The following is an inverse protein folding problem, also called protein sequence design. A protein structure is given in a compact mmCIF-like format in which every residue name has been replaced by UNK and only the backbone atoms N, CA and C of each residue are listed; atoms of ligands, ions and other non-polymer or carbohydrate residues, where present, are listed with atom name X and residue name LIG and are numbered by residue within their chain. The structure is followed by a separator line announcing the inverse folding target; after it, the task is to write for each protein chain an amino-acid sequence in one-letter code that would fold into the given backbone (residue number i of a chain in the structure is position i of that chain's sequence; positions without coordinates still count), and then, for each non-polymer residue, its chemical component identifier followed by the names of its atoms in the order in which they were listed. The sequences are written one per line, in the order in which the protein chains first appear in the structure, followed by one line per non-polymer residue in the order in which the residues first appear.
data_IF_507542010303
#
_entry.id   IF_507542010303
#
_cell.length_a   1.000
_cell.length_b   1.000
_cell.length_c   1.000
_cell.angle_alpha   90.00
_cell.angle_beta   90.00
_cell.angle_gamma   90.00
#
_symmetry.space_group_name_H-M   'P 1'
#
loop_
_entity.id
_entity.type
_entity.pdbx_description
1 polymer ?
#
# COMPACT_ATOMS: atom_id res chain seq x y z
N UNK A 1 -0.09 -12.60 -6.80
CA UNK A 1 -0.25 -10.58 -6.25
C UNK A 1 -2.10 -11.18 -6.13
N UNK A 2 -2.87 -11.46 -6.81
CA UNK A 2 -4.61 -11.35 -5.91
C UNK A 2 -4.84 -12.31 -4.95
N UNK A 3 -4.00 -13.34 -4.47
CA UNK A 3 -4.22 -13.69 -3.08
C UNK A 3 -3.50 -13.30 -2.21
N UNK A 4 -2.36 -12.61 -2.16
CA UNK A 4 -2.32 -11.61 -1.55
C UNK A 4 -2.98 -10.14 -0.97
N UNK A 5 -3.14 -9.91 -1.94
CA UNK A 5 -4.25 -8.73 -2.03
C UNK A 5 -5.82 -9.12 -1.15
N UNK A 6 -5.85 -10.50 -1.36
CA UNK A 6 -7.55 -10.57 -0.27
C UNK A 6 -6.82 -11.05 0.55
N UNK A 7 -5.77 -11.14 1.16
CA UNK A 7 -5.27 -11.94 2.41
C UNK A 7 -5.52 -10.35 3.04
N UNK A 8 -5.21 -9.43 2.93
CA UNK A 8 -4.94 -7.89 3.74
C UNK A 8 -6.40 -7.78 3.88
N UNK A 9 -7.49 -7.68 2.91
CA UNK A 9 -8.94 -8.31 3.03
C UNK A 9 -9.65 -8.91 4.33
N UNK A 10 -8.64 -10.16 3.97
CA UNK A 10 -9.05 -10.78 4.98
C UNK A 10 -8.60 -10.88 6.57
N UNK A 11 -7.38 -10.03 6.84
CA UNK A 11 -6.56 -9.58 7.63
C UNK A 11 -7.58 -7.90 8.10
N UNK A 12 -8.03 -7.26 7.51
CA UNK A 12 -8.94 -6.11 7.73
C UNK A 12 -10.36 -7.10 8.42
N UNK A 13 -10.93 -7.64 8.08
CA UNK A 13 -11.71 -8.52 8.23
C UNK A 13 -12.29 -9.22 9.80
N UNK A 14 -10.81 -9.28 9.96
CA UNK A 14 -10.56 -10.18 11.68
C UNK A 14 -9.63 -9.51 12.43
N UNK A 15 -9.94 -7.62 11.92
CA UNK A 15 -8.96 -6.88 12.55
C UNK A 15 -7.51 -7.13 13.00
N UNK A 16 -6.96 -8.05 11.92
CA UNK A 16 -5.64 -7.86 11.99
C UNK A 16 -4.61 -6.74 11.24
N UNK A 17 -5.36 -5.85 12.08
CA UNK A 17 -5.02 -4.40 11.42
C UNK A 17 -3.37 -3.81 11.44
N UNK A 18 -2.67 -4.78 12.22
CA UNK A 18 -0.73 -4.27 11.88
C UNK A 18 -0.05 -5.39 10.56
N UNK A 19 -1.05 -6.92 10.60
CA UNK A 19 -1.01 -7.55 9.12
C UNK A 19 -1.19 -6.50 8.30
N UNK A 20 -2.50 -6.44 7.82
CA UNK A 20 -2.99 -5.29 6.68
C UNK A 20 -2.35 -3.90 6.38
N UNK A 21 -1.99 -3.55 7.47
CA UNK A 21 -1.03 -1.95 7.30
C UNK A 21 0.30 -2.05 6.91
N UNK A 22 1.01 -3.29 7.28
CA UNK A 22 2.27 -3.26 7.46
C UNK A 22 2.44 -4.04 5.36
N UNK A 23 1.55 -5.01 5.39
CA UNK A 23 1.42 -5.77 3.45
C UNK A 23 0.89 -4.70 2.91
N UNK A 24 -0.29 -3.81 3.28
CA UNK A 24 -1.01 -2.53 2.31
C UNK A 24 0.10 -1.68 1.80
N UNK A 25 1.74 -1.48 3.17
CA UNK A 25 2.85 -0.45 2.63
C UNK A 25 3.74 -1.12 1.73
N UNK A 26 3.66 -2.53 1.60
CA UNK A 26 4.22 -2.78 0.73
C UNK A 26 4.14 -3.31 -0.58
N UNK A 27 2.73 -2.92 -1.22
CA UNK A 27 2.33 -2.63 -2.31
C UNK A 27 2.88 -2.69 -3.26
N UNK A 28 3.13 -0.85 -2.77
CA UNK A 28 3.92 0.24 -3.72
C UNK A 28 5.11 -0.28 -4.85
N UNK A 29 5.78 -0.88 -3.93
CA UNK A 29 7.10 -1.30 -4.06
C UNK A 29 7.01 -2.63 -4.96
N UNK A 30 6.06 -3.58 -4.33
CA UNK A 30 5.69 -4.57 -5.14
C UNK A 30 5.49 -4.58 -6.11
N UNK A 31 4.61 -3.52 -6.53
CA UNK A 31 3.95 -3.06 -8.03
C UNK A 31 5.37 -2.79 -8.87
N UNK A 32 5.84 -1.83 -7.94
CA UNK A 32 7.14 -0.89 -8.79
C UNK A 32 8.06 -2.04 -9.13
N UNK A 33 8.52 -2.99 -8.63
CA UNK A 33 9.25 -4.11 -9.03
C UNK A 33 8.84 -5.14 -9.95
N UNK A 34 7.46 -5.39 -10.13
CA UNK A 34 6.39 -6.13 -11.16
C UNK A 34 6.75 -5.65 -12.58
N UNK A 35 6.45 -4.11 -12.19
CA UNK A 35 6.40 -3.15 -13.58
C UNK A 35 8.12 -2.96 -14.31
N UNK A 36 8.93 -3.00 -13.35
CA UNK A 36 10.44 -2.87 -13.43
C UNK A 36 11.23 -3.20 -14.71
N UNK A 37 11.95 -3.21 -15.56
CA UNK A 37 12.82 -4.03 -16.62
C UNK A 37 13.73 -4.09 -15.76
N UNK A 38 14.12 -3.79 -14.28
CA UNK A 38 15.53 -4.90 -13.67
C UNK A 38 14.52 -5.77 -12.70
N UNK A 39 13.28 -6.01 -12.51
CA UNK A 39 12.49 -6.49 -11.55
C UNK A 39 12.58 -5.85 -10.03
N UNK A 40 13.27 -4.69 -9.86
CA UNK A 40 13.78 -3.96 -8.56
C UNK A 40 12.68 -2.93 -8.22
N UNK A 41 12.56 -2.73 -7.67
CA UNK A 41 11.80 -1.24 -6.58
C UNK A 41 12.76 -1.02 -6.08
N UNK A 42 12.14 0.57 -5.89
CA UNK A 42 13.29 1.53 -5.59
C UNK A 42 12.36 2.80 -5.22
N UNK A 43 13.17 3.84 -4.28
CA UNK A 43 11.91 5.15 -3.55
C UNK A 43 11.55 5.81 -4.89
N UNK A 44 11.94 5.77 -6.07
CA UNK A 44 11.09 6.48 -7.09
C UNK A 44 9.91 6.07 -7.87
N UNK A 45 10.35 4.84 -8.04
CA UNK A 45 9.26 3.50 -8.48
C UNK A 45 8.27 3.67 -7.39
N UNK A 46 8.48 3.53 -5.86
CA UNK A 46 6.90 3.74 -4.92
C UNK A 46 6.49 5.00 -5.07
N UNK A 47 7.28 5.65 -5.41
CA UNK A 47 6.60 7.63 -4.98
C UNK A 47 5.72 7.05 -6.53
N UNK A 48 6.05 6.60 -7.37
CA UNK A 48 5.59 7.39 -8.99
C UNK A 48 4.33 6.43 -8.73
N UNK A 49 4.61 5.24 -8.30
CA UNK A 49 3.10 3.73 -8.45
C UNK A 49 2.38 5.01 -7.55
N UNK A 50 2.81 5.36 -6.25
CA UNK A 50 1.63 5.95 -5.36
C UNK A 50 1.07 7.16 -5.66
N UNK A 51 1.55 7.96 -6.14
CA UNK A 51 1.09 8.86 -6.85
C UNK A 51 -0.01 8.79 -8.40
N UNK A 52 0.47 7.81 -8.74
CA UNK A 52 -0.52 7.12 -9.74
C UNK A 52 -1.93 6.77 -9.16
N UNK A 53 -1.57 5.47 -8.78
CA UNK A 53 -2.71 4.92 -8.52
C UNK A 53 -3.70 5.48 -6.72
N UNK A 54 -3.03 5.90 -5.82
CA UNK A 54 -3.73 5.92 -4.82
C UNK A 54 -3.77 7.78 -4.09
N UNK A 55 -2.55 8.52 -4.26
CA UNK A 55 -2.84 9.74 -4.20
C UNK A 55 -3.70 10.46 -4.65
N UNK A 56 -4.51 10.27 -5.50
CA UNK A 56 -5.81 10.85 -6.04
C UNK A 56 -6.85 10.79 -5.60
N UNK A 57 -6.81 9.69 -4.60
CA UNK A 57 -8.37 9.35 -3.51
C UNK A 57 -7.53 10.39 -2.21
N UNK A 58 -6.73 10.82 -2.12
CA UNK A 58 -6.18 11.59 -0.94
C UNK A 58 -6.53 13.30 -1.36
N UNK A 59 -6.93 14.09 -1.75
CA UNK A 59 -7.34 15.25 -2.38
C UNK A 59 -8.75 15.81 -1.73
N UNK A 60 -8.24 17.29 -0.48
CA UNK A 60 -8.85 17.86 0.19
C UNK A 60 -9.63 18.97 -1.10
N UNK A 61 -10.73 19.27 -1.52
CA UNK A 61 -11.25 20.17 -2.49
C UNK A 61 -11.22 21.34 -1.93
N UNK A 62 -11.36 22.53 -2.41
CA UNK A 62 -11.23 23.96 -1.75
C UNK A 62 -12.72 23.96 -1.56
N UNK A 63 -12.70 25.10 -0.35
CA UNK A 63 -14.00 25.22 0.15
C UNK A 63 -14.04 27.18 0.14
N UNK A 64 -14.88 27.80 0.57
CA UNK A 64 -14.74 29.29 1.11
C UNK A 64 -13.50 29.55 1.86
N UNK A 65 -13.79 28.91 2.88
CA UNK A 65 -12.23 28.89 3.77
C UNK A 65 -10.95 28.68 3.63
N UNK A 66 -10.88 27.87 2.72
CA UNK A 66 -9.41 26.79 2.48
C UNK A 66 -9.12 26.33 0.77
N UNK A 67 -7.87 26.45 0.78
CA UNK A 67 -7.48 26.45 -0.65
C UNK A 67 -7.54 24.46 -0.67
N UNK A 68 -7.50 24.26 -1.53
CA UNK A 68 -7.36 22.79 -2.59
C UNK A 68 -6.00 22.68 -1.24
N UNK A 69 -5.79 20.83 -1.44
CA UNK A 69 -4.65 20.20 -0.99
C UNK A 69 -4.37 18.83 -1.03
N UNK A 70 -3.56 18.40 -1.63
CA UNK A 70 -2.89 17.13 -2.02
C UNK A 70 -2.34 16.79 -0.08
N UNK A 71 -3.64 15.69 0.41
CA UNK A 71 -3.13 15.37 1.74
C UNK A 71 -2.33 14.40 1.94
N UNK A 72 -2.35 13.48 1.03
CA UNK A 72 -1.27 12.34 0.86
C UNK A 72 -0.51 12.09 0.03
N UNK A 73 0.85 12.58 -0.47
CA UNK A 73 1.57 11.71 -1.45
C UNK A 73 2.48 10.49 -1.53
N UNK A 74 3.16 10.35 -2.62
CA UNK A 74 3.90 9.23 -2.47
C UNK A 74 5.43 9.40 -2.05
N UNK A 75 5.45 10.81 -1.60
CA UNK A 75 6.35 10.81 -0.95
C UNK A 75 6.75 10.74 0.63
N UNK A 76 5.45 11.20 0.78
CA UNK A 76 5.01 11.22 2.77
C UNK A 76 4.66 9.58 2.86
N UNK A 77 3.90 8.61 1.69
CA UNK A 77 3.55 7.38 2.37
C UNK A 77 4.93 6.51 2.33
N UNK A 78 6.09 7.16 1.43
CA UNK A 78 7.18 5.85 1.24
C UNK A 78 7.85 6.45 2.30
N UNK A 79 7.94 7.65 2.82
CA UNK A 79 8.83 8.23 4.10
C UNK A 79 7.77 7.51 5.14
N UNK A 80 6.67 7.35 5.68
CA UNK A 80 5.98 6.53 6.27
C UNK A 80 6.20 5.16 6.45
N UNK A 81 6.17 4.40 5.37
CA UNK A 81 6.26 3.41 5.12
C UNK A 81 7.60 2.63 5.84
N UNK A 82 9.31 3.89 5.30
CA UNK A 82 9.76 3.51 5.99
C UNK A 82 10.27 3.40 7.71
N UNK A 83 9.56 4.16 8.34
CA UNK A 83 9.52 4.20 10.14
C UNK A 83 8.50 3.73 9.76
N UNK A 84 7.76 2.90 9.36
CA UNK A 84 6.77 1.30 10.08
C UNK A 84 7.53 1.17 9.93
N UNK A 85 7.65 0.17 9.09
CA UNK A 85 8.78 -1.37 8.25
C UNK A 85 9.88 -1.73 9.34
N UNK A 86 10.72 -0.57 9.03
CA UNK A 86 12.33 -0.66 9.01
C UNK A 86 12.37 -0.52 10.98
N UNK A 87 11.53 0.55 11.30
CA UNK A 87 11.48 1.15 12.87
C UNK A 87 10.35 0.87 13.74
N UNK A 88 9.01 0.37 13.46
CA UNK A 88 8.16 0.33 14.34
C UNK A 88 7.48 1.37 14.41
N UNK A 89 7.44 2.54 13.53
CA UNK A 89 7.37 4.03 14.06
C UNK A 89 6.50 4.56 13.32
N UNK A 90 5.13 5.33 14.22
CA UNK A 90 4.64 6.08 13.31
C UNK A 90 4.91 7.42 12.93
N UNK A 91 6.25 7.61 13.30
CA UNK A 91 6.75 8.93 13.51
C UNK A 91 8.37 8.82 12.28
N UNK A 92 8.50 10.01 11.90
CA UNK A 92 9.61 10.26 10.90
C UNK A 92 10.59 11.71 10.99
N UNK A 93 11.72 12.44 11.98
CA UNK A 93 11.70 13.18 11.92
C UNK A 93 12.17 14.08 10.05
N UNK A 94 11.64 15.24 10.30
CA UNK A 94 11.47 15.83 8.73
C UNK A 94 10.75 15.40 8.06
N UNK A 95 9.70 14.84 8.45
CA UNK A 95 8.53 14.35 7.45
C UNK A 95 7.27 15.39 7.52
N UNK A 96 6.34 15.83 6.67
CA UNK A 96 5.26 16.79 6.95
C UNK A 96 4.62 17.07 7.70
N UNK A 97 3.90 15.44 8.30
CA UNK A 97 3.53 14.99 9.43
C UNK A 97 3.92 14.56 10.50
N UNK A 98 3.91 15.05 11.84
CA UNK A 98 4.69 14.97 13.00
C UNK A 98 4.30 13.24 13.34
N UNK A 99 3.49 12.60 13.17
CA UNK A 99 2.82 10.88 13.28
C UNK A 99 1.40 10.94 12.39
N UNK A 100 1.83 9.29 12.31
CA UNK A 100 0.54 9.10 11.54
C UNK A 100 -0.59 7.97 12.17
N UNK A 101 -2.01 8.46 12.43
CA UNK A 101 -2.37 7.89 13.42
C UNK A 101 -3.82 7.36 12.76
N UNK A 102 -3.75 5.82 12.86
CA UNK A 102 -4.61 5.04 12.56
C UNK A 102 -5.75 4.90 13.01
N UNK A 103 -7.13 4.94 12.93
CA UNK A 103 -8.09 4.99 13.54
C UNK A 103 -9.08 3.43 12.73
N UNK A 104 -8.95 2.49 13.27
CA UNK A 104 -9.48 0.83 13.22
C UNK A 104 -11.64 1.27 13.24
N UNK A 105 -11.75 2.33 13.68
CA UNK A 105 -13.75 2.42 13.49
C UNK A 105 -13.50 4.10 13.45
N UNK A 106 -14.90 4.17 12.28
CA UNK A 106 -14.94 5.79 12.44
C UNK A 106 -15.53 5.76 14.08
N UNK A 107 -15.08 7.35 14.32
CA UNK A 107 -15.84 7.40 16.06
C UNK A 107 -17.10 8.21 15.32
N UNK A 108 -18.21 8.06 16.17
CA UNK A 108 -19.49 9.31 16.07
C UNK A 108 -18.90 10.84 15.80
N UNK A 109 -19.55 11.32 14.34
CA UNK A 109 -19.24 12.49 14.51
C UNK A 109 -17.77 13.15 13.80
N UNK A 110 -16.85 11.99 13.51
CA UNK A 110 -15.05 12.02 13.28
C UNK A 110 -15.19 11.24 11.90
N UNK A 111 -15.45 12.03 10.79
CA UNK A 111 -14.94 11.10 8.98
C UNK A 111 -13.90 10.42 9.61
N UNK A 112 -12.69 10.48 10.01
CA UNK A 112 -11.45 9.43 10.69
C UNK A 112 -10.84 9.47 9.63
N UNK A 113 -10.54 10.21 8.58
CA UNK A 113 -10.03 9.71 7.12
C UNK A 113 -9.52 11.17 6.49
N UNK A 114 -8.11 11.15 6.33
CA UNK A 114 -7.57 12.65 5.63
C UNK A 114 -7.92 13.86 6.89
N UNK A 115 -7.68 13.67 7.47
CA UNK A 115 -7.43 15.00 8.72
C UNK A 115 -6.44 15.07 8.95
N UNK A 116 -5.83 16.67 9.11
CA UNK A 116 -5.13 16.99 9.73
C UNK A 116 -5.36 17.78 10.85
N UNK A 117 -4.84 17.09 12.33
CA UNK A 117 -5.04 18.07 14.03
C UNK A 117 -3.51 18.15 14.64
N UNK A 118 -3.13 19.05 15.36
CA UNK A 118 -1.60 18.92 15.79
C UNK A 118 -0.80 18.58 14.56
N UNK A 119 -0.66 18.42 13.99
CA UNK A 119 0.02 18.49 12.71
C UNK A 119 0.56 16.84 12.83
N UNK A 120 -0.51 16.08 13.54
CA UNK A 120 -0.79 14.66 12.82
C UNK A 120 -1.76 14.42 11.90
N UNK A 121 -1.64 13.56 10.78
CA UNK A 121 -1.92 12.96 10.02
C UNK A 121 -3.39 11.53 10.68
N UNK A 122 -4.55 11.34 10.37
CA UNK A 122 -5.23 10.89 11.13
C UNK A 122 -6.38 10.09 9.81
N UNK A 123 -6.26 9.04 9.85
CA UNK A 123 -6.30 8.06 8.33
C UNK A 123 -7.49 7.22 8.99
N UNK A 124 -8.30 6.54 8.65
CA UNK A 124 -8.89 5.54 8.36
C UNK A 124 -8.44 4.10 8.22
N UNK A 125 -7.90 3.37 9.12
CA UNK A 125 -6.89 1.99 8.22
C UNK A 125 -7.67 0.84 7.56
N UNK A 126 -9.12 0.90 7.52
CA UNK A 126 -9.65 0.17 6.78
C UNK A 126 -9.29 0.67 5.46
N UNK A 127 -10.16 2.20 5.24
CA UNK A 127 -10.09 3.04 4.17
C UNK A 127 -8.37 3.26 3.23
N UNK A 128 -7.71 2.97 4.34
CA UNK A 128 -6.25 3.00 3.48
C UNK A 128 -5.94 2.04 2.90
N UNK A 129 -6.29 0.83 3.33
CA UNK A 129 -5.64 -1.01 3.27
C UNK A 129 -6.65 -0.90 2.04
N UNK A 130 -7.94 -0.65 2.19
CA UNK A 130 -8.98 -1.09 0.90
C UNK A 130 -8.40 -0.23 -0.55
N UNK A 131 -7.83 1.17 -0.01
CA UNK A 131 -7.56 1.80 -1.03
C UNK A 131 -6.57 1.65 -2.01
N UNK A 132 -5.58 1.11 -1.20
CA UNK A 132 -4.39 0.37 -1.88
C UNK A 132 -4.34 -0.20 -2.35
N UNK A 133 -5.47 -1.46 -1.93
CA UNK A 133 -6.03 -2.93 -2.50
C UNK A 133 -6.70 -2.78 -3.87
N UNK A 134 -7.34 -1.83 -3.94
CA UNK A 134 -7.90 -1.72 -5.14
C UNK A 134 -7.36 -0.79 -6.21
N UNK A 135 -6.51 0.30 -5.78
CA UNK A 135 -5.57 0.71 -6.55
C UNK A 135 -4.51 -0.24 -7.14
N UNK A 136 -4.10 -1.56 -6.56
CA UNK A 136 -3.40 -2.36 -7.01
C UNK A 136 -3.97 -3.09 -8.07
N UNK A 137 -5.39 -3.72 -8.00
CA UNK A 137 -6.05 -4.17 -8.88
C UNK A 137 -6.64 -3.60 -10.29
N UNK A 138 -6.50 -2.53 -9.93
CA UNK A 138 -6.48 -1.55 -10.97
C UNK A 138 -5.29 -1.05 -11.50
N UNK A 139 -4.15 -1.39 -10.73
CA UNK A 139 -3.05 -1.28 -11.96
C UNK A 139 -2.40 -2.74 -12.42
N UNK A 140 -2.82 -3.64 -11.55
CA UNK A 140 -3.22 -4.80 -12.55
C UNK A 140 -3.76 -5.62 -13.50
N UNK A 141 -4.69 -5.04 -14.07
CA UNK A 141 -5.44 -5.29 -15.24
C UNK A 141 -4.77 -3.97 -16.22
N UNK A 142 -3.99 -3.03 -15.79
CA UNK A 142 -3.03 -2.32 -16.85
C UNK A 142 -1.60 -3.11 -17.11
N UNK A 143 -1.22 -3.95 -16.38
CA UNK A 143 -0.01 -4.38 -16.53
C UNK A 143 0.00 -6.42 -16.41
N UNK A 144 -1.09 -7.13 -16.21
CA UNK A 144 -0.64 -7.96 -16.31
C UNK A 144 -0.33 -9.16 -17.51
N UNK A 145 -0.87 -8.45 -18.66
CA UNK A 145 -0.83 -8.63 -20.35
C UNK A 145 0.85 -8.47 -20.50
N UNK A 146 1.49 -7.42 -19.74
CA UNK A 146 3.19 -7.09 -20.45
C UNK A 146 3.88 -8.11 -20.38
N UNK A 147 5.39 -8.21 -21.22
CA UNK A 147 6.00 -9.34 -20.89
C UNK A 147 7.08 -8.60 -19.09
N UNK A 148 7.10 -7.66 -19.23
CA UNK A 148 7.69 -7.21 -18.40
C UNK A 148 7.35 -7.62 -17.14
N UNK A 149 5.57 -7.36 -17.18
CA UNK A 149 5.04 -7.73 -15.67
C UNK A 149 5.43 -9.10 -15.63
N UNK A 150 4.95 -10.41 -16.69
CA UNK A 150 5.32 -11.41 -16.99
C UNK A 150 6.34 -12.05 -16.42
N UNK A 151 7.50 -11.91 -16.95
CA UNK A 151 8.80 -12.06 -16.48
C UNK A 151 9.49 -11.80 -15.16
N UNK A 152 8.81 -10.57 -14.96
CA UNK A 152 9.10 -11.01 -13.45
C UNK A 152 7.86 -11.22 -12.18
N UNK A 153 6.97 -11.49 -12.56
CA UNK A 153 5.59 -12.20 -11.92
C UNK A 153 5.70 -13.93 -11.54
N UNK A 154 7.26 -14.06 -12.57
CA UNK A 154 7.74 -15.71 -12.37
C UNK A 154 8.23 -15.59 -11.05
N UNK A 155 8.83 -14.41 -10.61
CA UNK A 155 10.00 -14.59 -9.13
C UNK A 155 9.10 -14.11 -8.25
N UNK A 156 7.80 -13.83 -8.45
CA UNK A 156 7.23 -13.42 -7.40
C UNK A 156 7.00 -14.44 -6.37
N UNK A 157 7.09 -14.28 -4.69
CA UNK A 157 6.81 -14.89 -4.02
C UNK A 157 4.94 -15.31 -3.55
N UNK A 158 4.52 -16.32 -3.72
CA UNK A 158 3.21 -16.89 -4.36
C UNK A 158 3.18 -18.43 -4.14
N UNK A 159 1.75 -18.83 -3.47
CA UNK A 159 1.57 -20.34 -3.23
C UNK A 159 1.67 -20.85 -4.48
N UNK A 160 2.03 -22.04 -4.07
CA UNK A 160 2.05 -23.13 -5.41
C UNK A 160 1.55 -24.52 -4.90
N UNK A 161 0.52 -24.85 -5.20
CA UNK A 161 -0.84 -25.73 -4.79
C UNK A 161 0.01 -27.11 -4.26
N UNK A 162 0.83 -27.30 -5.61
CA UNK A 162 0.98 -28.74 -6.14
C UNK A 162 2.34 -29.01 -5.91
N UNK A 163 3.38 -27.85 -5.68
CA UNK A 163 4.81 -27.43 -5.53
C UNK A 163 5.86 -26.78 -6.83
N UNK A 164 6.87 -26.93 -6.86
CA UNK A 164 7.39 -26.74 -7.98
C UNK A 164 8.02 -27.53 -8.50
N UNK A 165 8.17 -28.17 -9.88
CA UNK A 165 8.39 -29.55 -11.24
C UNK A 165 10.35 -29.27 -10.89
N UNK A 166 10.71 -30.00 -10.65
CA UNK A 166 12.14 -30.45 -10.56
C UNK A 166 12.57 -29.71 -8.86
N UNK A 167 11.88 -28.96 -8.26
CA UNK A 167 12.49 -28.71 -6.58
C UNK A 167 11.55 -30.03 -5.34
N UNK A 168 10.36 -29.30 -5.87
CA UNK A 168 9.42 -30.17 -4.49
C UNK A 168 8.10 -30.22 -5.55
N UNK A 169 7.67 -31.74 -5.35
CA UNK A 169 6.08 -31.81 -6.66
C UNK A 169 5.26 -32.52 -5.16
N UNK A 170 3.46 -32.19 -5.15
CA UNK A 170 2.94 -32.58 -4.59
C UNK A 170 2.49 -32.42 -3.54
N UNK A 171 3.34 -31.28 -3.08
CA UNK A 171 3.14 -30.53 -1.67
C UNK A 171 2.84 -28.97 -1.72
N UNK A 172 1.97 -28.33 -1.18
CA UNK A 172 1.64 -27.20 -1.19
C UNK A 172 3.04 -26.52 -0.39
N UNK A 173 3.66 -25.23 -0.96
CA UNK A 173 4.54 -24.17 -0.70
C UNK A 173 4.00 -23.01 -1.43
N UNK A 174 5.02 -21.98 -0.57
CA UNK A 174 5.31 -20.55 -0.62
C UNK A 174 6.95 -20.62 -0.99
N UNK A 175 6.98 -19.53 -2.61
CA UNK A 175 8.06 -19.42 -2.62
C UNK A 175 8.33 -18.28 -3.53
#
# INVERSE_FOLDING_TARGET
MRSLLNQIEKALKSDLYYVALFVSLSIPDICGALESDNGEADRKKYMQWFDKYVAPKYYRPSSPAVSAEQMLTGEDCYHFRCSALHQGSSQKNGSRYSRYIFLPRPVQNFAGHCNVFNNAFHININTFCMDITESARKWLEEQEGTDTFKKNYNKMMREYPDGIEGIITGIPIIS
#
